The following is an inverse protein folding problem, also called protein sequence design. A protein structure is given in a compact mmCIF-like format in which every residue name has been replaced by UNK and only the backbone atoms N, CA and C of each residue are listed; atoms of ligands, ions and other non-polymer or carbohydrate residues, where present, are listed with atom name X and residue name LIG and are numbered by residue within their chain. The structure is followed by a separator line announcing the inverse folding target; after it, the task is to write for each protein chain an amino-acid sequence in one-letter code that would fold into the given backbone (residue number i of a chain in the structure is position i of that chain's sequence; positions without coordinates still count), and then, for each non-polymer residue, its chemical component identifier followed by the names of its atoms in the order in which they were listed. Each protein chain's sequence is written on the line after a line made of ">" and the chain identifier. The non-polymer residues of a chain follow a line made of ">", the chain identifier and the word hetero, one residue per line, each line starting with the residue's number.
data_IF_330613615403
#
_entry.id   IF_330613615403
#
_cell.length_a   1.000
_cell.length_b   1.000
_cell.length_c   1.000
_cell.angle_alpha   90.00
_cell.angle_beta   90.00
_cell.angle_gamma   90.00
#
_symmetry.space_group_name_H-M   'P 1'
#
loop_
_entity.id
_entity.type
_entity.pdbx_description
1 polymer ?
#
# COMPACT_ATOMS: atom_id res chain seq x y z
N UNK A 1 -41.99 5.61 2.61
CA UNK A 1 -40.11 5.92 3.03
C UNK A 1 -39.87 4.23 2.95
N UNK A 2 -40.19 2.94 2.45
CA UNK A 2 -39.16 1.99 2.13
C UNK A 2 -39.09 1.79 0.54
N UNK A 3 -39.24 2.40 0.18
CA UNK A 3 -39.44 2.34 -1.63
C UNK A 3 -38.07 3.22 -2.07
N UNK A 4 -37.42 3.83 -1.21
CA UNK A 4 -36.31 4.83 -1.03
C UNK A 4 -34.74 4.46 -1.13
N UNK A 5 -35.36 3.49 -0.64
CA UNK A 5 -34.19 1.92 -0.55
C UNK A 5 -33.91 1.33 -1.03
N UNK A 6 -34.54 0.58 -1.74
CA UNK A 6 -34.04 0.15 -2.89
C UNK A 6 -33.82 0.45 -4.10
N UNK A 7 -34.37 1.91 -4.46
CA UNK A 7 -34.28 2.62 -5.40
C UNK A 7 -32.17 3.00 -5.56
N UNK A 8 -31.66 3.27 -4.39
CA UNK A 8 -30.30 3.32 -4.24
C UNK A 8 -29.56 2.33 -4.20
N UNK A 9 -29.50 1.16 -3.62
CA UNK A 9 -29.43 -0.05 -3.93
C UNK A 9 -29.12 -0.53 -5.32
N UNK A 10 -30.37 -0.37 -6.56
CA UNK A 10 -30.44 -0.89 -7.27
C UNK A 10 -29.45 0.22 -8.65
N UNK A 11 -28.91 1.61 -8.13
CA UNK A 11 -27.91 2.29 -8.77
C UNK A 11 -26.69 1.97 -8.47
N UNK A 12 -26.70 1.38 -7.33
CA UNK A 12 -24.80 0.84 -7.00
C UNK A 12 -24.77 -0.67 -7.86
N UNK A 13 -25.61 -0.84 -8.17
CA UNK A 13 -25.68 -2.55 -9.23
C UNK A 13 -25.24 -2.36 -10.53
N UNK A 14 -25.84 -0.92 -11.22
CA UNK A 14 -25.31 -0.69 -12.76
C UNK A 14 -23.87 0.30 -12.86
N UNK A 15 -23.34 0.35 -12.02
CA UNK A 15 -22.07 1.36 -12.34
C UNK A 15 -20.73 0.04 -12.37
N UNK A 16 -20.94 -0.98 -11.73
CA UNK A 16 -19.98 -1.84 -12.36
C UNK A 16 -19.93 -3.06 -13.53
N UNK A 17 -20.06 -2.26 -14.87
CA UNK A 17 -20.27 -2.67 -16.03
C UNK A 17 -19.16 -2.07 -17.19
N UNK A 18 -17.98 -1.71 -16.80
CA UNK A 18 -17.14 -0.90 -17.38
C UNK A 18 -16.26 -2.56 -17.36
N UNK A 19 -16.00 -2.50 -18.65
CA UNK A 19 -15.09 -3.63 -19.43
C UNK A 19 -14.06 -3.74 -18.82
N UNK A 20 -13.62 -4.58 -18.07
CA UNK A 20 -12.20 -4.77 -16.84
C UNK A 20 -10.77 -4.10 -18.01
N UNK A 21 -10.65 -3.06 -17.81
CA UNK A 21 -9.54 -2.21 -18.73
C UNK A 21 -8.27 -3.52 -18.91
N UNK A 22 -7.91 -3.45 -20.16
CA UNK A 22 -6.96 -4.38 -20.30
C UNK A 22 -5.40 -3.56 -20.17
N UNK A 23 -4.97 -4.34 -19.37
CA UNK A 23 -3.53 -3.51 -18.87
C UNK A 23 -2.17 -4.67 -19.02
N UNK A 24 -0.98 -4.27 -19.34
CA UNK A 24 -0.24 -5.40 -20.19
C UNK A 24 0.44 -6.09 -19.10
N UNK A 25 -0.40 -6.31 -18.03
CA UNK A 25 0.07 -7.50 -17.21
C UNK A 25 -0.89 -8.22 -16.85
N UNK A 26 -2.05 -7.88 -17.11
CA UNK A 26 -3.33 -9.31 -17.19
C UNK A 26 -3.03 -10.80 -17.28
N UNK A 27 -2.38 -10.88 -18.55
CA UNK A 27 -1.64 -11.95 -18.60
C UNK A 27 -0.70 -12.61 -17.64
N UNK A 28 0.10 -12.01 -17.46
CA UNK A 28 1.09 -12.28 -15.97
C UNK A 28 0.62 -12.60 -14.81
N UNK A 29 -0.51 -12.13 -14.45
CA UNK A 29 -1.99 -12.52 -13.41
C UNK A 29 -2.37 -13.63 -13.29
N UNK A 30 -2.68 -13.95 -14.83
CA UNK A 30 -2.85 -15.52 -15.18
C UNK A 30 -2.34 -16.61 -14.94
N UNK A 31 -1.15 -16.12 -14.82
CA UNK A 31 0.01 -17.45 -14.63
C UNK A 31 0.01 -17.58 -13.00
N UNK A 32 -0.51 -16.82 -12.44
CA UNK A 32 -0.75 -16.92 -10.51
C UNK A 32 -1.89 -17.55 -10.62
N UNK A 33 -3.15 -17.79 -11.38
CA UNK A 33 -3.86 -18.95 -11.05
C UNK A 33 -3.64 -20.24 -11.46
N UNK A 34 -3.66 -20.66 -9.85
CA UNK A 34 -3.48 -22.12 -9.05
C UNK A 34 -4.65 -23.33 -9.49
N UNK A 35 -4.73 -23.61 -10.52
CA UNK A 35 -5.67 -24.96 -10.58
C UNK A 35 -5.55 -25.26 -8.92
N UNK A 36 -5.68 -25.42 -8.04
CA UNK A 36 -5.88 -25.81 -6.48
C UNK A 36 -6.69 -26.90 -6.60
N UNK A 37 -6.34 -28.37 -7.17
CA UNK A 37 -7.58 -29.10 -6.76
C UNK A 37 -7.41 -29.87 -5.75
N UNK A 38 -7.99 -28.44 -4.65
CA UNK A 38 -8.30 -29.57 -3.36
C UNK A 38 -9.44 -30.32 -3.32
N UNK A 39 -8.57 -31.71 -3.13
CA UNK A 39 -9.70 -32.56 -2.19
C UNK A 39 -10.63 -32.28 -1.77
N UNK A 40 -11.71 -32.95 -1.93
CA UNK A 40 -13.15 -32.28 -1.08
C UNK A 40 -13.23 -32.22 0.03
N UNK A 41 -12.33 -31.28 1.32
CA UNK A 41 -12.78 -31.49 2.63
C UNK A 41 -14.13 -31.09 3.08
N UNK A 42 -14.56 -31.96 4.31
CA UNK A 42 -16.01 -31.33 4.91
C UNK A 42 -16.24 -29.60 5.34
N UNK A 43 -16.63 -29.49 4.70
CA UNK A 43 -17.34 -28.17 4.94
C UNK A 43 -16.50 -27.18 5.73
N UNK A 44 -15.58 -26.40 4.97
CA UNK A 44 -14.53 -25.29 5.60
C UNK A 44 -15.74 -24.09 5.84
N UNK A 45 -15.80 -23.61 6.96
CA UNK A 45 -16.42 -22.53 7.49
C UNK A 45 -16.18 -21.21 6.35
N UNK A 46 -17.23 -20.57 5.86
CA UNK A 46 -17.56 -19.56 4.70
C UNK A 46 -16.92 -18.21 5.74
N UNK A 47 -16.06 -18.06 4.55
CA UNK A 47 -15.39 -16.27 5.52
C UNK A 47 -14.03 -16.39 6.26
N UNK A 48 -13.42 -14.82 6.08
CA UNK A 48 -12.25 -14.95 7.02
C UNK A 48 -12.46 -15.33 8.44
N UNK A 49 -11.15 -16.00 9.14
CA UNK A 49 -11.16 -16.63 10.41
C UNK A 49 -11.50 -15.90 11.59
N UNK A 50 -12.06 -15.47 12.03
CA UNK A 50 -12.40 -14.56 13.15
C UNK A 50 -10.68 -14.09 14.03
N UNK A 51 -10.46 -12.32 14.63
CA UNK A 51 -9.31 -12.56 15.60
C UNK A 51 -9.78 -13.79 16.81
N UNK A 52 -8.45 -13.97 16.92
CA UNK A 52 -8.76 -14.84 18.63
C UNK A 52 -9.54 -14.26 19.40
N UNK A 53 -10.12 -14.46 20.18
CA UNK A 53 -10.63 -14.42 21.62
C UNK A 53 -9.90 -14.15 22.24
N UNK A 54 -9.39 -12.92 23.22
CA UNK A 54 -8.67 -12.09 24.06
C UNK A 54 -7.85 -11.97 23.41
N UNK A 55 -6.00 -12.31 23.73
CA UNK A 55 -4.70 -11.26 23.29
C UNK A 55 -4.23 -11.67 22.14
N UNK A 56 -4.45 -10.97 20.75
CA UNK A 56 -3.79 -11.80 19.48
C UNK A 56 -2.06 -11.93 19.94
N UNK A 57 -1.57 -12.75 19.27
CA UNK A 57 -0.43 -13.07 18.98
C UNK A 57 0.10 -13.51 17.22
N UNK A 58 0.63 -12.08 16.95
CA UNK A 58 0.61 -11.90 14.95
C UNK A 58 1.87 -12.27 15.17
N UNK A 59 2.30 -12.55 14.07
CA UNK A 59 3.67 -12.86 13.27
C UNK A 59 4.10 -12.06 11.85
N UNK A 60 4.97 -11.64 11.69
CA UNK A 60 4.72 -10.69 10.69
C UNK A 60 5.82 -11.34 9.21
N UNK A 61 5.15 -11.93 8.73
CA UNK A 61 5.85 -12.31 6.94
C UNK A 61 6.01 -11.47 5.78
N UNK A 62 7.32 -11.60 5.95
CA UNK A 62 7.87 -10.46 4.88
C UNK A 62 7.91 -10.89 3.27
N UNK A 63 7.35 -10.25 2.57
CA UNK A 63 7.22 -10.13 1.12
C UNK A 63 8.58 -10.97 0.58
N UNK A 64 9.71 -10.48 1.40
CA UNK A 64 10.94 -11.50 0.98
C UNK A 64 10.91 -13.00 1.34
N UNK A 65 10.45 -13.45 2.57
CA UNK A 65 10.37 -14.83 3.39
C UNK A 65 9.78 -15.75 1.87
N UNK A 66 10.30 -16.92 2.04
CA UNK A 66 10.40 -17.74 1.15
C UNK A 66 8.78 -18.40 1.35
N UNK A 67 7.82 -18.64 -0.22
CA UNK A 67 7.20 -18.52 -0.27
C UNK A 67 6.70 -19.98 -0.54
N UNK A 68 7.46 -21.19 -0.62
CA UNK A 68 7.59 -22.71 -0.52
C UNK A 68 7.24 -22.76 0.86
N UNK A 69 7.39 -22.17 2.13
CA UNK A 69 7.32 -22.59 3.32
C UNK A 69 5.77 -21.90 3.72
N UNK A 70 4.90 -21.11 3.01
CA UNK A 70 3.34 -21.22 3.63
C UNK A 70 2.45 -22.68 4.39
N UNK A 71 3.28 -23.48 4.03
CA UNK A 71 2.83 -24.09 4.51
C UNK A 71 3.46 -24.53 5.96
N UNK A 72 4.20 -23.72 6.48
CA UNK A 72 4.51 -23.61 8.09
C UNK A 72 3.48 -22.95 8.66
N UNK A 73 2.45 -22.34 8.13
CA UNK A 73 0.78 -22.25 8.71
C UNK A 73 0.99 -23.07 10.51
N UNK A 74 0.74 -24.26 9.54
CA UNK A 74 0.83 -25.33 11.31
C UNK A 74 1.29 -24.88 12.36
N UNK A 75 3.48 -25.14 11.87
CA UNK A 75 4.02 -24.52 13.28
C UNK A 75 4.22 -23.23 13.71
N UNK A 76 3.35 -22.09 13.01
CA UNK A 76 3.32 -21.14 13.73
C UNK A 76 2.33 -21.06 14.79
N UNK A 77 1.10 -21.79 13.76
CA UNK A 77 0.20 -22.34 14.98
C UNK A 77 0.81 -23.18 16.66
N UNK A 78 1.24 -23.98 15.92
CA UNK A 78 1.95 -25.00 17.23
C UNK A 78 2.81 -24.43 18.23
N UNK A 79 3.49 -23.08 17.42
CA UNK A 79 4.21 -22.12 18.35
C UNK A 79 3.57 -20.74 19.37
N UNK A 80 2.26 -21.35 19.30
CA UNK A 80 1.32 -20.54 19.57
C UNK A 80 1.20 -19.04 19.30
N UNK A 81 1.34 -18.57 18.02
CA UNK A 81 0.29 -17.66 17.37
C UNK A 81 -0.89 -17.73 17.18
N UNK A 82 -2.05 -16.72 17.05
CA UNK A 82 -2.82 -17.01 16.67
C UNK A 82 -3.44 -16.75 15.20
N UNK A 83 -2.18 -15.56 14.63
CA UNK A 83 -2.25 -15.28 12.95
C UNK A 83 -1.48 -14.47 12.76
N UNK A 84 -1.22 -14.13 11.43
CA UNK A 84 -0.24 -13.66 10.44
C UNK A 84 -0.52 -12.68 10.20
N UNK A 85 0.25 -11.70 9.75
CA UNK A 85 0.56 -10.41 9.01
C UNK A 85 1.34 -10.45 8.13
N UNK A 86 0.69 -10.64 6.56
CA UNK A 86 1.81 -10.83 5.31
C UNK A 86 1.61 -9.88 4.32
N UNK A 87 3.07 -9.12 4.28
CA UNK A 87 3.36 -8.14 3.59
C UNK A 87 3.41 -8.63 1.86
N UNK A 88 2.31 -8.09 1.46
CA UNK A 88 1.61 -8.51 -0.23
C UNK A 88 1.43 -7.27 -1.17
N UNK A 89 2.28 -5.62 -0.63
CA UNK A 89 2.62 -5.07 -1.05
C UNK A 89 3.95 -3.89 -0.87
N UNK A 90 5.05 -4.68 -0.82
CA UNK A 90 6.35 -4.38 -0.62
C UNK A 90 6.73 -2.86 -1.22
N UNK A 91 7.80 -1.96 -0.45
CA UNK A 91 8.11 -0.99 -0.74
C UNK A 91 8.84 -0.66 -2.49
N UNK A 92 8.99 -1.65 -3.21
CA UNK A 92 9.30 -1.25 -4.89
C UNK A 92 8.41 -1.86 -5.10
N UNK A 93 6.70 -1.69 -4.72
CA UNK A 93 5.67 -1.82 -5.91
C UNK A 93 5.52 -3.43 -6.18
N UNK A 94 4.47 -3.42 -6.74
CA UNK A 94 4.10 -4.53 -7.67
C UNK A 94 3.23 -5.48 -6.48
N UNK A 95 2.07 -6.07 -6.56
CA UNK A 95 1.65 -7.23 -5.53
C UNK A 95 1.49 -8.56 -5.59
N UNK A 96 1.48 -9.14 -4.35
CA UNK A 96 1.40 -10.59 -4.26
C UNK A 96 -0.17 -11.39 -3.86
N UNK A 97 -0.90 -10.31 -4.98
CA UNK A 97 -2.64 -10.50 -5.28
C UNK A 97 -2.84 -10.19 -6.15
N UNK A 98 -3.83 -10.76 -6.72
CA UNK A 98 -4.53 -10.31 -8.31
C UNK A 98 -5.60 -8.84 -7.95
N UNK A 99 -4.34 -8.12 -8.69
CA UNK A 99 -5.50 -6.89 -9.69
C UNK A 99 -4.95 -6.42 -10.70
N UNK A 100 -5.89 -6.08 -11.05
CA UNK A 100 -6.00 -4.69 -12.16
C UNK A 100 -5.52 -3.41 -12.20
N UNK A 101 -4.53 -3.34 -11.55
CA UNK A 101 -4.30 -1.85 -11.07
C UNK A 101 -2.81 -1.59 -11.12
N UNK A 102 -1.81 -2.74 -10.88
CA UNK A 102 -0.17 -2.61 -10.17
C UNK A 102 0.00 -4.09 -10.78
N UNK A 103 1.07 -4.52 -11.75
CA UNK A 103 1.59 -5.17 -11.81
C UNK A 103 2.21 -6.59 -10.68
N UNK A 104 2.02 -8.18 -11.02
CA UNK A 104 2.80 -9.14 -9.57
C UNK A 104 4.11 -8.62 -9.52
N UNK A 105 4.00 -9.36 -7.95
CA UNK A 105 5.48 -8.62 -7.64
C UNK A 105 6.47 -9.71 -7.98
N UNK A 106 7.52 -9.61 -9.04
CA UNK A 106 8.46 -10.49 -9.88
C UNK A 106 9.94 -10.35 -8.84
N UNK A 107 10.26 -9.77 -8.04
CA UNK A 107 11.64 -9.86 -6.66
C UNK A 107 11.26 -8.66 -6.01
N UNK A 108 11.76 -9.21 -4.73
CA UNK A 108 11.80 -8.09 -3.59
C UNK A 108 13.40 -7.68 -3.08
N UNK A 109 13.51 -6.50 -2.78
CA UNK A 109 14.75 -6.60 -1.84
C UNK A 109 14.46 -7.07 -0.57
N UNK A 110 15.87 -8.33 -0.17
CA UNK A 110 16.01 -8.05 1.11
C UNK A 110 16.84 -7.47 1.68
N UNK A 111 16.63 -7.27 3.00
CA UNK A 111 17.26 -6.50 4.19
C UNK A 111 18.25 -6.83 4.54
N UNK A 112 18.48 -8.38 4.69
CA UNK A 112 19.64 -9.18 5.47
C UNK A 112 20.11 -9.66 4.31
N UNK A 113 21.39 -10.05 4.41
CA UNK A 113 22.48 -9.26 4.87
C UNK A 113 23.55 -8.76 3.91
N UNK A 114 22.88 -9.15 2.92
CA UNK A 114 23.21 -8.71 1.80
C UNK A 114 23.18 -7.26 0.72
N UNK A 115 21.76 -7.36 1.04
CA UNK A 115 21.25 -6.14 0.25
C UNK A 115 20.81 -6.58 -1.62
N UNK A 116 19.92 -7.82 -1.71
CA UNK A 116 19.81 -8.21 -3.23
C UNK A 116 18.31 -8.50 -2.79
N UNK A 117 18.49 -8.68 -4.35
CA UNK A 117 17.16 -8.99 -5.03
C UNK A 117 16.49 -10.70 -4.81
N UNK A 118 15.28 -10.66 -4.21
CA UNK A 118 14.61 -11.87 -4.04
C UNK A 118 13.90 -12.12 -5.11
N UNK A 119 14.09 -13.06 -6.15
CA UNK A 119 12.91 -13.63 -7.26
C UNK A 119 11.68 -14.08 -6.47
N UNK A 120 11.16 -13.69 -7.34
CA UNK A 120 9.58 -14.02 -6.97
C UNK A 120 8.78 -14.78 -8.29
N UNK A 121 8.66 -15.57 -8.31
CA UNK A 121 8.32 -16.42 -9.65
C UNK A 121 7.46 -17.37 -9.00
N UNK A 122 6.49 -17.21 -8.45
CA UNK A 122 4.82 -17.75 -8.08
C UNK A 122 4.15 -17.31 -9.25
N UNK A 123 3.52 -19.16 -9.78
CA UNK A 123 2.46 -18.97 -10.72
C UNK A 123 1.46 -19.55 -9.61
N UNK A 124 1.34 -18.97 -8.57
CA UNK A 124 -0.12 -18.53 -7.92
C UNK A 124 -0.48 -17.07 -7.25
N UNK A 125 -1.71 -16.91 -6.79
CA UNK A 125 -1.72 -15.94 -5.79
C UNK A 125 -1.17 -16.09 -4.88
N UNK A 126 -0.63 -15.06 -4.48
CA UNK A 126 0.15 -15.70 -2.87
C UNK A 126 -0.57 -15.51 -1.37
N UNK A 127 -1.52 -14.13 -1.89
CA UNK A 127 -2.62 -13.83 -0.11
C UNK A 127 -3.58 -15.01 -0.67
N UNK A 128 -4.10 -15.34 -1.20
CA UNK A 128 -4.76 -16.75 -1.41
C UNK A 128 -4.16 -17.81 -0.81
N UNK A 129 -3.47 -18.44 -1.03
CA UNK A 129 -2.54 -19.60 -0.45
C UNK A 129 -2.75 -18.96 1.30
N UNK A 130 -2.25 -17.92 1.64
CA UNK A 130 -2.14 -17.85 3.22
C UNK A 130 -3.68 -17.61 3.96
N UNK A 131 -4.55 -17.04 2.95
CA UNK A 131 -6.04 -17.16 3.30
C UNK A 131 -6.30 -18.55 3.25
N UNK A 132 -6.16 -19.68 2.55
CA UNK A 132 -6.29 -21.43 2.29
C UNK A 132 -5.70 -21.78 3.70
N UNK A 133 -4.15 -21.31 4.03
CA UNK A 133 -3.75 -22.27 4.90
C UNK A 133 -3.81 -21.64 6.36
N UNK A 134 -4.60 -20.46 5.96
CA UNK A 134 -5.12 -19.74 7.23
C UNK A 134 -6.38 -20.49 7.86
N UNK A 135 -7.26 -20.30 6.81
CA UNK A 135 -8.24 -21.34 7.22
C UNK A 135 -8.36 -23.00 7.94
N UNK A 136 -7.58 -23.35 7.13
CA UNK A 136 -7.21 -24.76 7.53
C UNK A 136 -6.83 -24.70 9.00
N UNK A 137 -5.73 -24.20 9.95
CA UNK A 137 -5.14 -24.00 10.83
C UNK A 137 -5.87 -22.88 11.70
N UNK A 138 -6.55 -22.36 11.66
CA UNK A 138 -7.20 -21.76 11.94
C UNK A 138 -6.31 -20.26 12.94
N UNK A 139 -6.10 -19.99 11.83
CA UNK A 139 -5.42 -18.50 11.62
C UNK A 139 -5.85 -17.18 11.31
N UNK A 140 -6.01 -16.58 12.49
CA UNK A 140 -6.71 -15.28 11.19
C UNK A 140 -5.34 -14.22 10.15
N UNK A 141 -5.98 -14.15 8.94
CA UNK A 141 -4.45 -13.25 7.77
C UNK A 141 -4.85 -12.20 7.80
N UNK A 142 -3.81 -11.25 8.11
CA UNK A 142 -3.90 -10.03 7.87
C UNK A 142 -3.21 -9.44 6.92
N UNK A 143 -3.41 -8.95 5.39
CA UNK A 143 -2.56 -8.32 4.53
C UNK A 143 -2.12 -6.92 4.72
N UNK A 144 -0.73 -7.02 4.54
CA UNK A 144 -0.37 -5.67 5.13
C UNK A 144 0.12 -5.00 3.73
N UNK A 145 0.22 -3.32 3.05
CA UNK A 145 0.61 -2.83 2.07
C UNK A 145 1.43 -1.43 3.01
N UNK A 146 2.55 -0.89 1.71
CA UNK A 146 2.89 -0.01 1.87
C UNK A 146 2.18 0.89 1.27
N UNK A 147 1.32 1.72 2.21
CA UNK A 147 -0.14 2.41 2.06
C UNK A 147 0.18 3.44 0.92
N UNK A 148 1.27 4.39 1.64
CA UNK A 148 1.87 5.44 0.52
C UNK A 148 3.06 5.61 0.07
N UNK A 149 3.68 4.55 -0.14
CA UNK A 149 4.64 4.29 -1.06
C UNK A 149 4.58 3.85 -2.23
N UNK A 150 4.78 4.52 -2.98
CA UNK A 150 5.25 4.23 -4.84
C UNK A 150 6.22 3.96 -5.27
N UNK A 151 7.11 3.73 -4.84
CA UNK A 151 8.29 3.36 -5.13
C UNK A 151 9.59 3.46 -3.91
N UNK A 152 10.61 2.77 -4.49
CA UNK A 152 12.33 2.55 -3.81
C UNK A 152 13.61 3.25 -4.64
N UNK A 153 14.51 3.82 -4.26
CA UNK A 153 16.00 3.52 -4.76
C UNK A 153 15.92 2.77 -3.55
N UNK A 154 16.17 2.03 -4.19
CA UNK A 154 16.90 0.41 -3.67
C UNK A 154 18.94 0.92 -3.91
N UNK A 155 19.24 2.10 -3.55
CA UNK A 155 20.59 2.05 -4.26
C UNK A 155 21.55 1.37 -5.46
N UNK A 156 21.98 0.63 -5.20
CA UNK A 156 22.54 -0.86 -5.81
C UNK A 156 21.95 -1.23 -6.53
N UNK A 157 20.87 -1.70 -5.74
CA UNK A 157 19.90 -2.92 -6.30
C UNK A 157 19.14 -1.64 -7.95
N UNK A 158 19.19 -0.25 -7.72
CA UNK A 158 18.41 0.56 -8.38
C UNK A 158 17.05 1.01 -8.18
N UNK A 159 16.12 1.83 -8.79
CA UNK A 159 15.12 2.43 -8.63
C UNK A 159 13.82 1.95 -9.06
N UNK A 160 13.09 1.71 -8.53
CA UNK A 160 11.68 0.87 -8.64
C UNK A 160 10.46 1.12 -8.24
N UNK A 161 9.39 0.65 -8.93
CA UNK A 161 7.72 1.09 -8.38
C UNK A 161 7.64 2.32 -9.12
N UNK A 162 6.33 2.60 -9.66
CA UNK A 162 5.39 2.90 -10.34
C UNK A 162 5.90 4.62 -10.74
N UNK A 163 6.20 4.92 -9.31
CA UNK A 163 6.65 6.44 -9.64
C UNK A 163 7.90 6.67 -10.46
N UNK A 164 8.75 5.29 -10.83
CA UNK A 164 10.28 5.75 -11.75
C UNK A 164 9.67 4.88 -12.99
N UNK A 165 8.75 4.25 -12.97
CA UNK A 165 8.59 3.20 -14.12
C UNK A 165 6.97 3.59 -15.07
N UNK A 166 6.59 4.50 -14.12
CA UNK A 166 5.00 5.21 -15.08
C UNK A 166 5.52 6.24 -15.59
N UNK A 167 5.24 7.14 -16.17
CA UNK A 167 6.01 8.60 -16.44
C UNK A 167 4.31 9.35 -16.11
N UNK A 168 3.14 8.78 -16.11
CA UNK A 168 2.35 9.65 -15.83
C UNK A 168 1.91 9.58 -15.05
N UNK A 169 2.44 8.70 -13.69
CA UNK A 169 1.85 8.85 -12.43
C UNK A 169 3.35 9.85 -11.79
N UNK A 170 4.37 9.89 -12.28
CA UNK A 170 5.13 11.01 -11.88
C UNK A 170 5.45 12.00 -10.66
N UNK A 171 3.73 12.27 -11.19
CA UNK A 171 3.56 14.02 -10.96
C UNK A 171 2.40 13.55 -9.29
N UNK A 172 2.50 12.37 -9.04
CA UNK A 172 2.14 11.78 -7.50
C UNK A 172 2.62 11.86 -6.56
N UNK A 173 4.66 12.28 -6.60
CA UNK A 173 5.49 11.68 -5.80
C UNK A 173 5.28 13.23 -4.98
N UNK A 174 5.50 12.99 -3.65
CA UNK A 174 5.83 14.04 -3.03
C UNK A 174 6.52 15.22 -2.88
N UNK A 175 6.51 16.43 -2.77
CA UNK A 175 7.22 17.25 -3.27
C UNK A 175 7.86 18.14 -1.99
N UNK A 176 8.95 17.97 -1.46
CA UNK A 176 10.38 18.03 -0.26
C UNK A 176 10.20 19.84 -0.81
N UNK A 177 10.45 20.57 0.79
CA UNK A 177 10.85 21.82 0.92
C UNK A 177 12.15 21.35 1.21
N UNK A 178 13.36 22.10 -0.02
CA UNK A 178 14.73 21.49 0.55
C UNK A 178 15.10 23.26 0.63
N UNK A 179 16.03 23.35 0.79
CA UNK A 179 17.08 24.77 0.80
C UNK A 179 17.40 25.74 -0.60
N UNK A 180 17.28 24.27 -1.42
CA UNK A 180 17.68 24.96 -2.82
C UNK A 180 16.22 25.12 -3.38
N UNK A 181 14.90 25.13 -3.15
CA UNK A 181 13.86 24.70 -3.44
C UNK A 181 12.90 23.79 -3.43
N UNK A 182 11.57 23.50 -3.97
CA UNK A 182 10.68 22.51 -3.84
C UNK A 182 11.36 21.50 -5.00
N UNK A 183 11.55 20.27 -4.76
CA UNK A 183 11.60 19.02 -5.15
C UNK A 183 10.96 17.60 -4.75
N UNK A 184 10.93 17.12 -5.99
CA UNK A 184 10.31 15.41 -5.69
C UNK A 184 11.28 14.81 -5.04
N UNK A 185 10.64 13.94 -4.28
CA UNK A 185 11.01 13.28 -3.14
C UNK A 185 11.98 12.17 -4.11
N UNK A 186 11.88 12.08 -5.44
CA UNK A 186 12.51 10.86 -6.60
C UNK A 186 13.68 11.62 -6.75
N UNK A 187 14.22 12.97 -6.72
CA UNK A 187 15.41 13.46 -7.25
C UNK A 187 15.92 14.27 -5.59
N UNK A 188 15.24 14.62 -4.18
CA UNK A 188 15.95 15.06 -3.29
C UNK A 188 16.33 14.11 -2.39
N UNK A 189 15.28 12.90 -1.63
CA UNK A 189 15.49 11.83 -0.84
C UNK A 189 16.90 11.07 -1.04
N UNK A 190 17.68 10.56 -0.47
CA UNK A 190 18.90 9.57 -0.72
C UNK A 190 17.78 7.96 -1.09
N UNK A 191 18.34 6.92 -0.67
CA UNK A 191 17.80 5.48 -0.94
C UNK A 191 17.03 5.81 0.06
N UNK A 192 16.02 4.33 -0.21
CA UNK A 192 14.72 4.27 0.53
C UNK A 192 13.43 4.49 -0.17
N UNK A 193 12.48 4.28 0.45
CA UNK A 193 11.10 3.95 0.01
C UNK A 193 10.90 5.94 -0.48
N UNK A 194 9.61 5.92 -1.46
CA UNK A 194 9.36 7.29 -1.85
C UNK A 194 7.87 7.37 -2.11
N UNK A 195 7.47 8.61 -1.70
CA UNK A 195 6.02 8.72 -0.94
C UNK A 195 5.52 8.79 -2.01
N UNK A 196 3.98 9.10 -2.21
CA UNK A 196 3.12 9.67 -2.98
C UNK A 196 2.17 10.60 -1.83
N UNK A 197 2.40 11.63 -2.27
CA UNK A 197 1.50 13.10 -2.03
C UNK A 197 -0.46 12.23 -1.65
N UNK A 198 -0.27 12.35 -0.47
CA UNK A 198 -1.81 12.04 -0.65
C UNK A 198 -3.15 13.59 -0.26
N UNK A 199 -2.32 14.24 -0.71
CA UNK A 199 -3.21 15.69 -1.34
C UNK A 199 -3.78 15.28 -2.82
N UNK A 200 -2.75 14.36 -3.24
CA UNK A 200 -3.13 13.90 -4.57
C UNK A 200 -4.09 13.13 -4.92
N UNK A 201 -5.61 13.34 -5.22
CA UNK A 201 -6.84 12.60 -5.05
C UNK A 201 -6.65 11.81 -6.58
N UNK A 202 -5.95 10.81 -7.48
CA UNK A 202 -5.22 10.47 -8.48
C UNK A 202 -4.92 9.54 -7.89
N UNK A 203 -3.78 9.67 -6.58
CA UNK A 203 -2.90 9.07 -5.94
C UNK A 203 -3.69 8.27 -5.29
N UNK A 204 -4.79 8.85 -4.58
CA UNK A 204 -5.35 8.25 -2.98
C UNK A 204 -6.14 7.53 -3.73
N UNK A 205 -7.39 7.75 -4.87
CA UNK A 205 -8.01 7.04 -5.80
C UNK A 205 -7.11 5.72 -6.29
N UNK A 206 -6.14 5.50 -6.62
CA UNK A 206 -5.37 4.40 -6.62
C UNK A 206 -5.36 3.08 -5.89
N UNK A 207 -4.83 3.86 -4.58
CA UNK A 207 -4.54 3.44 -3.48
C UNK A 207 -6.35 2.69 -2.70
N UNK A 208 -6.74 3.50 -2.82
CA UNK A 208 -8.43 3.02 -2.60
C UNK A 208 -8.66 1.89 -3.13
N UNK A 209 -8.45 2.07 -5.08
CA UNK A 209 -8.62 0.45 -6.01
C UNK A 209 -7.80 -0.51 -5.26
N UNK A 210 -6.81 -0.22 -4.62
CA UNK A 210 -5.74 -1.69 -4.17
C UNK A 210 -6.34 -2.06 -3.18
N UNK A 211 -7.01 -1.19 -2.19
CA UNK A 211 -8.27 -1.82 -0.87
C UNK A 211 -9.13 -2.72 -1.23
N UNK A 212 -9.95 -1.86 -2.22
CA UNK A 212 -11.41 -2.34 -2.72
C UNK A 212 -10.71 -4.13 -2.91
N UNK A 213 -9.84 -4.57 -4.38
CA UNK A 213 -9.07 -4.95 -4.40
C UNK A 213 -9.06 -6.26 -3.11
N UNK A 214 -8.23 -5.98 -2.27
CA UNK A 214 -7.85 -6.72 -1.02
C UNK A 214 -9.23 -6.91 -0.06
N UNK A 215 -10.23 -6.40 -0.08
CA UNK A 215 -11.29 -6.67 0.32
C UNK A 215 -12.21 -7.95 -0.17
N UNK A 216 -11.83 -8.11 -1.23
CA UNK A 216 -12.51 -9.13 -1.83
C UNK A 216 -12.05 -10.93 -1.69
N UNK A 217 -10.10 -10.64 -0.58
CA UNK A 217 -9.83 -11.83 -0.05
C UNK A 217 -10.83 -12.16 1.00
N UNK A 218 -11.07 -13.31 2.03
CA UNK A 218 -11.34 -14.02 2.76
C UNK A 218 -10.04 -13.29 4.18
N UNK A 219 -9.56 -12.38 4.41
CA UNK A 219 -8.85 -11.73 4.66
C UNK A 219 -9.10 -11.18 6.38
N UNK A 220 -9.04 -11.77 7.40
CA UNK A 220 -9.70 -10.98 8.79
C UNK A 220 -9.48 -9.56 8.45
N UNK A 221 -8.10 -8.87 8.08
CA UNK A 221 -8.23 -7.27 8.42
C UNK A 221 -7.28 -6.93 6.87
N UNK A 222 -6.72 -5.60 7.09
CA UNK A 222 -5.52 -5.01 6.27
C UNK A 222 -4.75 -3.78 6.66
N UNK A 223 -3.65 -4.22 7.00
CA UNK A 223 -2.33 -3.08 7.67
C UNK A 223 -2.59 -2.23 7.00
N UNK A 224 -2.44 -0.87 7.19
CA UNK A 224 -2.39 0.09 6.34
C UNK A 224 -0.63 0.69 6.84
N UNK A 225 0.15 -0.12 6.86
CA UNK A 225 1.80 0.45 7.00
C UNK A 225 1.99 1.29 6.40
N UNK A 226 3.48 2.16 6.84
CA UNK A 226 3.70 3.52 6.06
C UNK A 226 2.55 4.55 5.11
N UNK A 227 1.20 4.21 5.95
CA UNK A 227 0.11 5.37 5.51
C UNK A 227 0.52 7.13 6.24
N UNK A 228 1.77 7.38 5.81
CA UNK A 228 1.95 8.79 6.56
C UNK A 228 3.04 9.32 5.41
N UNK A 229 3.20 10.55 5.68
CA UNK A 229 4.16 10.81 4.67
C UNK A 229 5.85 10.18 5.18
N UNK A 230 6.84 10.65 4.52
CA UNK A 230 8.06 9.77 4.68
C UNK A 230 8.73 10.54 5.99
N UNK A 231 10.04 10.56 6.24
CA UNK A 231 10.76 10.76 7.37
C UNK A 231 10.92 12.02 7.62
N UNK A 232 10.80 12.81 5.88
CA UNK A 232 10.55 14.20 6.27
C UNK A 232 9.85 14.80 6.19
N UNK A 233 8.65 14.56 7.53
CA UNK A 233 7.42 14.76 7.60
C UNK A 233 7.09 16.20 7.81
N UNK A 234 7.87 16.85 8.40
CA UNK A 234 7.67 18.66 8.01
C UNK A 234 8.56 19.39 6.87
N UNK A 235 8.95 18.27 5.96
CA UNK A 235 9.65 19.28 4.95
C UNK A 235 9.13 18.76 3.20
N UNK A 236 7.10 17.74 3.87
CA UNK A 236 6.65 17.59 2.83
C UNK A 236 4.77 17.62 3.40
N UNK A 237 4.27 17.46 2.25
CA UNK A 237 4.18 17.82 0.76
C UNK A 237 3.85 19.81 0.52
N UNK A 238 5.04 19.79 -0.16
CA UNK A 238 5.00 21.49 -0.90
C UNK A 238 4.56 21.54 -1.96
N UNK A 239 3.60 20.43 -2.82
CA UNK A 239 3.42 20.46 -4.23
C UNK A 239 2.00 21.58 -4.19
N UNK A 240 1.87 22.05 -5.66
CA UNK A 240 0.60 23.63 -6.06
C UNK A 240 -0.24 22.32 -5.73
N UNK A 241 -0.31 21.51 -5.54
CA UNK A 241 -1.92 20.81 -5.09
C UNK A 241 -1.98 21.13 -3.61
N UNK A 242 -1.05 20.51 -2.89
CA UNK A 242 -1.21 20.49 -1.55
C UNK A 242 -1.00 21.84 -1.21
N UNK A 243 -0.96 23.67 -2.15
CA UNK A 243 -0.70 24.52 -1.88
C UNK A 243 -1.95 24.93 -2.02
N UNK A 244 -2.54 24.64 -2.86
CA UNK A 244 -3.95 25.07 -3.25
C UNK A 244 -4.99 24.59 -2.20
N UNK A 245 -5.16 23.18 -2.00
CA UNK A 245 -5.70 22.75 -0.94
C UNK A 245 -6.12 23.43 0.81
N UNK A 246 -4.52 23.94 0.76
CA UNK A 246 -4.50 24.51 2.05
C UNK A 246 -4.98 25.95 2.17
N UNK A 247 -4.52 26.75 1.20
CA UNK A 247 -4.94 27.95 0.97
C UNK A 247 -6.79 27.88 0.52
N UNK A 248 -7.34 26.75 0.15
CA UNK A 248 -9.05 26.87 0.34
C UNK A 248 -9.30 26.60 1.51
N UNK A 249 -8.85 25.56 2.42
CA UNK A 249 -8.84 24.99 3.65
C UNK A 249 -9.30 26.71 5.01
N UNK A 250 -7.58 27.38 4.56
CA UNK A 250 -7.33 29.14 5.54
C UNK A 250 -8.03 29.71 4.90
N UNK A 251 -8.92 29.63 3.70
CA UNK A 251 -9.57 30.94 2.88
C UNK A 251 -8.69 32.55 2.61
N UNK A 252 -7.53 31.92 2.36
CA UNK A 252 -6.61 32.88 2.21
C UNK A 252 -5.33 32.62 1.19
N UNK A 253 -4.72 33.29 0.54
CA UNK A 253 -3.21 32.90 -0.79
C UNK A 253 -2.82 32.76 0.65
N UNK A 254 -1.42 32.42 0.28
CA UNK A 254 -0.09 32.13 0.92
C UNK A 254 1.01 32.84 -0.12
N UNK A 255 1.15 34.64 0.11
CA UNK A 255 2.15 35.00 -0.75
C UNK A 255 3.58 34.73 -1.01
N UNK A 256 3.99 34.70 -0.18
CA UNK A 256 5.45 33.82 -0.41
C UNK A 256 5.51 32.45 -0.04
N UNK A 257 4.86 31.47 -0.88
CA UNK A 257 5.39 29.89 -0.79
C UNK A 257 6.64 29.65 -1.07
N UNK A 258 7.14 28.33 -0.36
CA UNK A 258 6.55 28.40 1.28
C UNK A 258 7.07 28.81 2.18
N UNK A 259 7.88 30.23 2.38
CA UNK A 259 8.25 30.57 2.94
C UNK A 259 7.60 30.80 4.50
N UNK A 260 6.52 31.50 3.71
CA UNK A 260 4.97 31.93 4.92
C UNK A 260 4.20 30.71 5.92
N UNK A 261 4.42 29.69 5.43
CA UNK A 261 4.23 28.57 6.19
C UNK A 261 5.71 27.75 6.91
N UNK A 262 6.96 27.39 5.89
CA UNK A 262 7.61 27.05 6.46
C UNK A 262 9.42 27.69 5.50
N UNK A 263 10.31 28.39 6.49
CA UNK A 263 11.72 28.47 5.56
C UNK A 263 12.01 27.14 4.48
N UNK A 264 12.90 27.59 3.45
CA UNK A 264 13.07 26.69 2.46
C UNK A 264 13.92 25.93 4.06
N UNK A 265 14.15 24.40 3.71
CA UNK A 265 14.77 23.29 4.01
C UNK A 265 14.57 22.96 5.75
N UNK A 266 13.83 24.17 6.32
CA UNK A 266 13.01 23.74 7.44
C UNK A 266 13.01 22.65 7.93
N UNK A 267 13.71 21.82 8.95
CA UNK A 267 13.62 20.90 9.63
C UNK A 267 12.66 20.53 10.74
N UNK A 268 12.10 22.18 11.46
CA UNK A 268 11.80 21.89 12.69
C UNK A 268 10.42 23.29 12.89
N UNK A 269 9.97 22.95 13.82
CA UNK A 269 8.34 24.08 13.91
C UNK A 269 9.75 25.55 13.97
N UNK A 270 9.20 26.48 14.41
CA UNK A 270 9.57 27.84 14.58
C UNK A 270 9.31 27.48 16.67
N UNK A 271 9.93 28.56 17.15
CA UNK A 271 10.14 28.65 18.85
C UNK A 271 9.44 29.85 19.19
N UNK A 272 8.04 30.26 19.22
CA UNK A 272 6.85 29.57 19.19
C UNK A 272 6.77 29.30 17.80
N UNK A 273 5.64 27.91 17.48
CA UNK A 273 5.41 28.10 16.45
C UNK A 273 4.74 28.91 15.68
N UNK A 274 4.67 29.09 14.52
CA UNK A 274 3.71 30.68 13.95
C UNK A 274 2.29 30.28 13.63
N UNK A 275 1.50 31.42 13.24
CA UNK A 275 -0.21 30.96 13.47
C UNK A 275 -0.36 30.03 11.95
N UNK A 276 0.55 30.18 10.65
CA UNK A 276 0.40 29.92 9.68
C UNK A 276 1.26 27.93 9.75
N UNK A 277 1.59 27.68 10.95
CA UNK A 277 2.74 26.38 10.95
C UNK A 277 1.59 25.69 11.74
N UNK A 278 1.05 26.47 12.50
CA UNK A 278 -0.18 25.39 13.11
C UNK A 278 -1.36 25.06 12.73
N UNK A 279 -1.92 26.01 11.51
CA UNK A 279 -3.02 25.72 10.33
C UNK A 279 -2.52 24.75 9.31
N UNK A 280 -1.23 24.62 9.32
CA UNK A 280 -0.47 23.78 8.21
C UNK A 280 -1.03 22.17 8.86
N UNK A 281 -0.16 21.87 10.32
CA UNK A 281 -0.57 20.66 10.50
C UNK A 281 -1.55 20.37 11.26
#
# INVERSE_FOLDING_TARGET
>A
KIINVLTVLALVAFVSCEKAKEYPWNDAWDKYQHEVTVPEEPDEPSGPVAPAEGKERLVWIDAAANFKDYANSKEIKETGFTGVIVDVRPTNTGLLFKSDLEAPLTKVDAWAPNYKWVERTADFDYLQAFVDAGKKEGLSVYAAINTMVGGCDCGSLGKVGFLYEDESKKSWASMVNTESGIKSCLEHTKTGAKFVNPANDDAVNYIIGILEDLASYDITGIILDRCRYDDHSLQSDFSDISRTKFEEFIGEKVANWPNDVFARGATSLSTPATAMQKKWL
#
